data_IF_284240627462
#
_entry.id   IF_284240627462
#
_cell.length_a   1.000
_cell.length_b   1.000
_cell.length_c   1.000
_cell.angle_alpha   90.00
_cell.angle_beta   90.00
_cell.angle_gamma   90.00
#
_symmetry.space_group_name_H-M   'P 1'
#
loop_
_entity.id
_entity.type
_entity.pdbx_description
1 polymer ?
#
# COMPACT_ATOMS: atom_id res chain seq x y z
N UNK A 1 -44.77 46.61 -6.61
CA UNK A 1 -45.32 46.04 -7.59
C UNK A 1 -44.28 44.54 -7.56
N UNK A 2 -44.79 43.31 -7.37
CA UNK A 2 -44.13 42.13 -7.37
C UNK A 2 -44.66 41.71 -8.94
N UNK A 3 -43.19 42.03 -9.45
CA UNK A 3 -42.73 41.07 -10.90
C UNK A 3 -43.50 39.50 -10.82
N UNK A 4 -44.76 39.43 -11.83
CA UNK A 4 -44.89 37.86 -11.96
C UNK A 4 -43.78 37.13 -12.53
N UNK A 5 -43.28 36.27 -12.32
CA UNK A 5 -42.43 35.24 -12.59
C UNK A 5 -43.52 34.70 -14.12
N UNK A 6 -42.88 34.27 -15.54
CA UNK A 6 -43.76 34.18 -15.99
C UNK A 6 -43.50 32.39 -15.77
N UNK A 7 -44.39 31.78 -15.90
CA UNK A 7 -44.87 30.18 -15.56
C UNK A 7 -43.92 29.71 -16.32
N UNK A 8 -43.57 29.94 -17.60
CA UNK A 8 -42.89 28.92 -18.55
C UNK A 8 -40.92 29.18 -18.24
N UNK A 9 -40.87 30.21 -16.90
CA UNK A 9 -39.30 30.18 -16.32
C UNK A 9 -39.32 29.17 -14.96
N UNK A 10 -40.12 28.88 -14.39
CA UNK A 10 -40.18 27.67 -13.33
C UNK A 10 -40.04 26.51 -14.24
N UNK A 11 -40.93 26.16 -15.46
CA UNK A 11 -40.31 24.74 -15.84
C UNK A 11 -38.81 24.67 -16.57
N UNK A 12 -38.47 25.97 -17.55
CA UNK A 12 -37.27 25.52 -17.93
C UNK A 12 -35.69 25.59 -16.36
N UNK A 13 -36.24 25.78 -15.43
CA UNK A 13 -36.09 25.86 -14.23
C UNK A 13 -35.88 24.07 -13.47
N UNK A 14 -37.01 23.58 -14.03
CA UNK A 14 -37.15 22.22 -13.28
C UNK A 14 -36.04 21.09 -14.72
N UNK A 15 -36.17 22.20 -16.15
CA UNK A 15 -35.81 21.24 -16.78
C UNK A 15 -34.14 21.15 -17.01
N UNK A 16 -33.53 22.77 -16.23
CA UNK A 16 -32.30 22.49 -15.94
C UNK A 16 -31.75 21.48 -14.58
N UNK A 17 -32.69 21.48 -13.54
CA UNK A 17 -32.26 20.67 -12.54
C UNK A 17 -32.89 18.93 -13.18
N UNK A 18 -33.23 18.74 -14.00
CA UNK A 18 -33.90 17.28 -14.54
C UNK A 18 -32.27 16.70 -15.37
N UNK A 19 -31.39 18.14 -16.45
CA UNK A 19 -30.51 17.76 -17.01
C UNK A 19 -29.34 17.70 -15.87
N UNK A 20 -29.05 18.52 -14.93
CA UNK A 20 -28.12 18.08 -13.81
C UNK A 20 -28.07 16.76 -13.45
N UNK A 21 -28.85 16.04 -13.45
CA UNK A 21 -29.00 14.42 -12.55
C UNK A 21 -28.50 13.86 -13.92
N UNK A 22 -28.01 13.86 -15.07
CA UNK A 22 -27.09 13.04 -15.87
C UNK A 22 -26.21 12.15 -15.02
N UNK A 23 -26.40 10.92 -14.42
CA UNK A 23 -25.93 10.09 -13.57
C UNK A 23 -24.76 9.89 -14.18
N UNK A 24 -23.40 10.61 -14.28
CA UNK A 24 -22.68 9.73 -15.94
C UNK A 24 -22.13 8.69 -15.37
N UNK A 25 -22.37 7.81 -17.03
CA UNK A 25 -22.20 6.30 -17.03
C UNK A 25 -20.63 6.32 -16.03
N UNK A 26 -20.66 4.76 -15.28
CA UNK A 26 -19.21 4.96 -14.95
C UNK A 26 -17.99 4.43 -16.15
N UNK A 27 -17.20 5.38 -16.11
CA UNK A 27 -16.50 4.77 -17.32
C UNK A 27 -16.46 3.16 -17.61
N UNK A 28 -16.67 2.75 -18.94
CA UNK A 28 -16.86 1.34 -19.44
C UNK A 28 -15.57 0.48 -19.12
N UNK A 29 -15.33 -0.19 -19.14
CA UNK A 29 -13.75 -1.10 -19.01
C UNK A 29 -13.74 -1.19 -20.39
N UNK A 30 -12.62 -0.63 -20.81
CA UNK A 30 -12.13 -0.81 -22.52
C UNK A 30 -11.81 -2.34 -22.53
N UNK A 31 -12.58 -3.07 -23.21
CA UNK A 31 -12.49 -4.46 -23.63
C UNK A 31 -11.58 -4.55 -25.02
N UNK A 32 -10.02 -5.04 -25.00
CA UNK A 32 -9.42 -5.39 -26.17
C UNK A 32 -10.44 -6.67 -27.43
N UNK A 33 -10.39 -6.04 -28.63
CA UNK A 33 -11.01 -6.99 -29.78
C UNK A 33 -9.98 -7.11 -31.02
N UNK A 34 -10.00 -8.16 -31.23
CA UNK A 34 -9.24 -8.96 -32.15
C UNK A 34 -9.88 -9.45 -33.55
N UNK A 35 -10.03 -8.80 -34.77
CA UNK A 35 -10.61 -9.48 -35.78
C UNK A 35 -10.67 -10.71 -36.49
N UNK A 36 -10.71 -12.13 -36.33
CA UNK A 36 -10.76 -12.88 -37.07
C UNK A 36 -11.56 -13.45 -38.59
N UNK A 37 -11.12 -12.83 -39.88
CA UNK A 37 -11.91 -12.88 -40.76
C UNK A 37 -13.16 -11.85 -40.65
N UNK A 38 -14.84 -12.49 -40.39
CA UNK A 38 -16.06 -12.21 -40.22
C UNK A 38 -16.52 -11.86 -38.55
N UNK A 39 -15.65 -12.44 -37.92
CA UNK A 39 -15.94 -13.27 -36.33
C UNK A 39 -14.73 -11.99 -35.74
N UNK A 40 -15.53 -11.75 -34.50
CA UNK A 40 -14.72 -10.54 -33.35
C UNK A 40 -14.79 -11.39 -32.62
N UNK A 41 -13.01 -11.50 -31.72
CA UNK A 41 -12.85 -12.05 -30.95
C UNK A 41 -12.68 -10.61 -29.73
N UNK A 42 -13.11 -11.00 -28.52
CA UNK A 42 -12.96 -10.34 -26.86
C UNK A 42 -12.10 -11.03 -26.37
N UNK A 43 -10.49 -9.99 -26.86
CA UNK A 43 -9.79 -10.44 -25.32
C UNK A 43 -9.99 -9.64 -24.05
N UNK A 44 -9.94 -10.67 -23.05
CA UNK A 44 -9.97 -9.68 -21.79
C UNK A 44 -8.71 -10.54 -21.20
N UNK A 45 -8.11 -8.97 -20.24
CA UNK A 45 -6.48 -9.83 -19.72
C UNK A 45 -7.31 -10.41 -17.92
N UNK A 46 -7.53 -11.39 -17.79
CA UNK A 46 -7.70 -12.24 -16.76
C UNK A 46 -6.47 -11.96 -16.13
N UNK A 47 -6.88 -11.00 -14.68
CA UNK A 47 -5.62 -10.94 -13.71
C UNK A 47 -5.45 -12.67 -13.34
N UNK A 48 -4.16 -13.20 -12.97
CA UNK A 48 -3.49 -14.51 -12.78
C UNK A 48 -4.52 -14.59 -11.52
N UNK A 49 -4.89 -15.61 -11.50
CA UNK A 49 -5.68 -16.41 -10.03
C UNK A 49 -4.71 -16.82 -9.52
N UNK A 50 -4.22 -16.79 -8.67
CA UNK A 50 -3.49 -17.46 -7.95
C UNK A 50 -4.04 -18.71 -7.18
N UNK A 51 -4.63 -19.71 -7.56
CA UNK A 51 -5.48 -20.93 -7.59
C UNK A 51 -4.46 -21.53 -6.21
N UNK A 52 -4.73 -21.50 -5.01
CA UNK A 52 -3.83 -22.18 -3.79
C UNK A 52 -4.76 -23.06 -3.83
N UNK A 53 -3.98 -24.53 -4.50
CA UNK A 53 -5.00 -25.51 -4.50
C UNK A 53 -4.48 -26.23 -2.88
N UNK A 54 -5.77 -26.46 -1.71
CA UNK A 54 -5.39 -27.09 -0.86
C UNK A 54 -5.09 -28.78 -0.56
N UNK A 55 -4.25 -29.75 -0.44
CA UNK A 55 -4.75 -31.04 0.04
C UNK A 55 -5.02 -30.80 1.12
N UNK A 56 -5.81 -31.92 1.62
CA UNK A 56 -6.28 -31.92 3.40
C UNK A 56 -4.96 -32.28 4.30
N UNK A 57 -4.12 -32.79 3.68
CA UNK A 57 -3.05 -33.11 4.24
C UNK A 57 -2.17 -32.15 4.21
N UNK A 58 -2.09 -31.06 3.82
CA UNK A 58 -1.41 -30.18 4.05
C UNK A 58 -1.53 -28.82 5.35
N UNK A 59 -2.77 -28.78 5.58
CA UNK A 59 -3.15 -28.22 6.76
C UNK A 59 -2.34 -28.94 8.52
N UNK A 60 -1.73 -29.71 8.28
CA UNK A 60 -0.53 -30.13 9.07
C UNK A 60 1.00 -29.99 8.74
N UNK A 61 1.25 -29.49 7.67
CA UNK A 61 2.75 -29.21 7.07
C UNK A 61 3.48 -28.36 7.63
N UNK A 62 4.77 -28.76 8.04
CA UNK A 62 5.53 -27.64 8.54
C UNK A 62 5.37 -26.24 7.88
N UNK A 63 5.47 -26.08 6.55
CA UNK A 63 5.24 -25.40 5.15
C UNK A 63 3.96 -24.67 5.11
N UNK A 64 3.02 -25.14 5.05
CA UNK A 64 1.44 -24.78 5.73
C UNK A 64 1.62 -23.92 6.82
N UNK A 65 2.12 -24.45 7.93
CA UNK A 65 1.86 -23.23 9.72
C UNK A 65 3.21 -22.49 9.23
N UNK A 66 3.88 -22.14 8.34
CA UNK A 66 4.78 -20.69 8.27
C UNK A 66 4.24 -20.10 7.35
N UNK A 67 3.77 -20.40 5.98
CA UNK A 67 2.67 -19.92 5.55
C UNK A 67 1.51 -19.30 5.78
N UNK A 68 0.55 -20.03 6.71
CA UNK A 68 -0.72 -19.12 7.23
C UNK A 68 0.36 -18.32 7.88
N UNK A 69 1.32 -18.33 9.35
CA UNK A 69 1.51 -17.22 9.87
C UNK A 69 2.13 -16.11 9.45
N UNK A 70 2.83 -16.18 7.83
CA UNK A 70 3.06 -15.26 6.63
C UNK A 70 1.90 -14.15 6.51
N UNK A 71 1.11 -15.07 5.87
CA UNK A 71 -0.43 -14.33 5.60
C UNK A 71 -0.95 -13.82 6.74
N UNK A 72 -0.78 -13.98 7.77
CA UNK A 72 -1.43 -13.15 8.96
C UNK A 72 -0.27 -12.32 9.48
N UNK A 73 0.58 -12.24 9.16
CA UNK A 73 1.55 -11.14 9.17
C UNK A 73 1.69 -10.19 8.71
N UNK A 74 1.54 -10.52 7.44
CA UNK A 74 1.59 -10.11 6.38
C UNK A 74 0.11 -8.75 6.60
N UNK A 75 -1.09 -9.55 6.46
CA UNK A 75 -2.40 -8.51 6.78
C UNK A 75 -2.03 -7.37 7.75
N UNK A 76 -1.41 -7.92 8.49
CA UNK A 76 -0.87 -6.54 10.17
C UNK A 76 -0.34 -5.72 9.83
N UNK A 77 0.74 -5.86 8.79
CA UNK A 77 2.38 -5.30 8.79
C UNK A 77 2.76 -4.54 7.39
N UNK A 78 1.33 -5.01 6.25
CA UNK A 78 1.47 -4.15 5.26
C UNK A 78 0.99 -2.57 5.06
N UNK A 79 0.00 -2.31 5.76
CA UNK A 79 -0.54 -1.52 5.77
C UNK A 79 0.22 -0.63 6.35
N UNK A 80 1.31 -0.44 7.23
CA UNK A 80 2.47 0.30 7.94
C UNK A 80 3.48 0.71 6.64
N UNK A 81 3.80 -0.47 6.34
CA UNK A 81 4.50 -0.04 4.97
C UNK A 81 4.06 0.71 4.51
N UNK A 82 2.67 0.67 3.54
CA UNK A 82 1.85 1.46 2.73
C UNK A 82 2.09 2.71 3.41
N UNK A 83 1.51 2.76 4.12
CA UNK A 83 2.13 4.23 5.30
C UNK A 83 3.48 5.17 5.14
N UNK A 84 4.13 4.07 5.24
CA UNK A 84 5.97 4.57 5.31
C UNK A 84 5.87 4.76 3.68
N UNK A 85 5.67 4.32 3.44
CA UNK A 85 5.82 5.20 2.01
C UNK A 85 4.94 6.47 1.31
N UNK A 86 4.06 6.28 1.72
CA UNK A 86 2.92 7.51 1.75
C UNK A 86 4.24 8.56 2.72
N UNK A 87 4.39 8.22 3.47
CA UNK A 87 4.95 9.93 4.15
C UNK A 87 6.22 9.99 4.05
N UNK A 88 7.40 8.50 3.11
CA UNK A 88 8.79 8.66 2.59
C UNK A 88 8.18 9.83 0.74
N UNK A 89 7.14 9.40 0.58
CA UNK A 89 7.02 10.27 -0.93
C UNK A 89 6.89 11.91 -0.65
N UNK A 90 5.99 12.03 0.44
CA UNK A 90 5.32 13.30 0.48
C UNK A 90 6.91 14.22 1.25
N UNK A 91 7.82 13.56 1.82
CA UNK A 91 9.03 14.41 2.16
C UNK A 91 9.90 14.47 1.03
N UNK A 92 9.51 13.83 0.47
CA UNK A 92 11.15 13.46 -1.22
C UNK A 92 10.21 14.39 -1.87
N UNK A 93 9.11 14.56 -2.59
CA UNK A 93 8.23 15.49 -3.22
C UNK A 93 8.46 16.82 -2.07
N UNK A 94 8.41 17.08 -1.54
CA UNK A 94 8.86 18.17 -0.49
C UNK A 94 10.24 19.15 -0.77
N UNK A 95 10.96 17.99 -0.67
CA UNK A 95 12.68 18.20 -0.57
C UNK A 95 13.00 18.64 -2.06
N UNK A 96 12.26 17.42 -2.76
CA UNK A 96 13.03 18.37 -4.48
C UNK A 96 11.75 19.59 -4.61
N UNK A 97 10.94 19.28 -4.50
CA UNK A 97 10.20 21.15 -5.03
C UNK A 97 10.19 22.22 -4.19
N UNK A 98 10.97 22.15 -3.14
CA UNK A 98 11.28 23.35 -2.41
C UNK A 98 12.57 24.28 -2.61
N UNK A 99 12.62 24.90 -2.32
CA UNK A 99 13.83 26.06 -2.73
C UNK A 99 13.87 26.26 -1.15
N UNK A 100 14.80 25.12 -0.74
CA UNK A 100 15.09 25.19 0.84
C UNK A 100 16.48 25.79 1.47
N UNK A 101 16.58 26.67 2.05
CA UNK A 101 18.20 27.10 2.63
C UNK A 101 18.36 25.61 2.91
N UNK A 102 19.62 25.60 3.23
CA UNK A 102 20.41 24.37 4.10
C UNK A 102 19.46 24.33 5.43
N UNK A 103 19.81 25.48 6.19
CA UNK A 103 18.91 25.53 7.83
C UNK A 103 17.38 25.07 8.12
N UNK A 104 16.59 25.71 6.40
CA UNK A 104 15.07 25.18 6.44
C UNK A 104 15.04 23.72 5.98
N UNK A 105 16.37 23.26 5.33
CA UNK A 105 16.10 21.61 4.97
C UNK A 105 16.60 21.08 6.46
N UNK A 106 17.64 21.66 6.73
CA UNK A 106 17.51 20.46 8.56
C UNK A 106 16.13 20.75 9.21
N UNK A 107 15.61 21.87 9.40
CA UNK A 107 14.30 22.44 10.18
C UNK A 107 13.46 20.79 10.06
N UNK A 108 13.32 21.43 8.30
CA UNK A 108 12.13 19.79 8.02
C UNK A 108 12.74 18.67 7.92
N UNK A 109 13.97 18.39 8.08
CA UNK A 109 14.32 16.79 8.14
C UNK A 109 14.16 16.39 9.84
N UNK A 110 14.17 16.93 10.43
CA UNK A 110 14.07 16.92 12.16
C UNK A 110 12.44 16.63 12.45
N UNK A 111 11.72 17.47 11.87
CA UNK A 111 10.37 17.66 11.70
C UNK A 111 9.65 16.48 11.11
N UNK A 112 10.32 15.97 10.30
CA UNK A 112 9.59 14.77 9.86
C UNK A 112 10.20 13.93 10.31
N UNK A 113 10.82 13.58 10.80
CA UNK A 113 11.84 12.20 12.18
C UNK A 113 10.78 12.54 13.16
N UNK A 114 10.46 13.81 13.52
CA UNK A 114 9.25 13.67 14.71
C UNK A 114 8.11 12.96 14.39
N UNK A 115 7.70 13.04 13.12
CA UNK A 115 6.25 12.41 12.98
C UNK A 115 6.43 11.37 12.52
N UNK A 116 7.22 10.56 12.00
CA UNK A 116 7.82 9.07 11.37
C UNK A 116 8.29 8.65 12.83
N UNK A 117 8.70 8.85 13.89
CA UNK A 117 8.91 8.44 15.19
C UNK A 117 7.58 8.23 15.97
N UNK A 118 6.22 9.42 16.04
CA UNK A 118 5.17 9.16 16.22
C UNK A 118 4.38 8.95 15.97
N UNK A 119 4.65 8.51 14.65
CA UNK A 119 3.46 7.48 14.14
C UNK A 119 3.81 5.98 13.91
N UNK A 120 4.98 5.93 13.90
CA UNK A 120 5.55 4.19 13.98
C UNK A 120 5.85 4.06 15.45
N UNK A 121 6.11 4.16 16.79
CA UNK A 121 6.77 4.08 17.68
C UNK A 121 5.45 2.98 18.30
N UNK A 122 4.34 3.20 18.58
CA UNK A 122 3.25 2.61 19.24
C UNK A 122 3.35 1.20 18.61
N UNK A 123 2.81 0.95 17.05
CA UNK A 123 3.00 0.55 16.13
C UNK A 123 4.01 -0.92 16.47
N UNK A 124 5.26 0.19 16.04
CA UNK A 124 6.01 -0.94 16.16
C UNK A 124 6.80 -1.92 17.19
N UNK A 125 6.61 -1.59 18.57
CA UNK A 125 6.70 -1.95 20.18
C UNK A 125 5.78 -3.00 19.73
N UNK A 126 4.20 -2.86 19.56
CA UNK A 126 3.63 -3.82 19.66
C UNK A 126 4.20 -5.36 18.51
N UNK A 127 4.79 -5.11 17.27
CA UNK A 127 5.18 -6.36 16.78
C UNK A 127 6.10 -7.35 16.97
N UNK A 128 5.85 -8.34 16.91
CA UNK A 128 7.02 -9.27 16.87
C UNK A 128 8.10 -9.43 16.10
N UNK A 129 9.64 -9.74 16.49
CA UNK A 129 10.37 -9.68 15.71
C UNK A 129 10.01 -10.29 14.74
N UNK A 130 9.58 -11.09 14.11
CA UNK A 130 9.24 -11.62 13.01
C UNK A 130 8.33 -10.79 11.89
N UNK A 131 7.33 -10.02 12.97
CA UNK A 131 6.53 -9.08 12.07
C UNK A 131 7.35 -7.88 11.88
N UNK A 132 8.16 -7.61 13.08
CA UNK A 132 8.98 -6.21 12.74
C UNK A 132 10.23 -6.44 11.25
N UNK A 133 10.64 -7.93 11.21
CA UNK A 133 11.57 -7.74 10.00
C UNK A 133 10.91 -7.90 8.54
N UNK A 134 9.63 -8.65 8.95
CA UNK A 134 8.21 -8.45 7.58
C UNK A 134 8.11 -7.38 7.06
N UNK A 135 8.14 -6.32 8.12
CA UNK A 135 7.68 -4.95 7.93
C UNK A 135 8.89 -3.80 7.34
N UNK A 136 10.13 -4.06 7.60
CA UNK A 136 11.55 -3.76 6.97
C UNK A 136 11.48 -3.98 5.54
N UNK A 137 11.81 -5.68 5.00
CA UNK A 137 11.23 -5.63 3.93
C UNK A 137 10.32 -5.30 3.14
N UNK A 138 8.91 -5.31 3.75
CA UNK A 138 8.39 -4.66 2.90
C UNK A 138 8.09 -3.06 2.56
N UNK A 139 8.67 -2.09 3.60
CA UNK A 139 9.14 -0.68 3.53
C UNK A 139 10.38 -0.81 2.19
N UNK A 140 11.60 -1.38 2.39
CA UNK A 140 12.30 -1.94 1.57
C UNK A 140 12.13 -1.66 -0.09
N UNK A 141 10.98 -2.25 -0.54
CA UNK A 141 10.11 -3.19 -1.40
C UNK A 141 9.10 -2.03 -1.69
N UNK A 142 8.49 -0.75 -0.66
CA UNK A 142 7.45 -0.07 -1.65
C UNK A 142 7.93 1.06 -1.30
N UNK A 143 9.34 1.62 -0.65
CA UNK A 143 10.03 2.78 -1.06
C UNK A 143 11.14 2.56 -1.86
N UNK A 144 11.72 1.19 -2.13
CA UNK A 144 12.79 1.49 -2.99
C UNK A 144 14.04 1.87 -2.55
N UNK A 145 14.31 2.28 -0.90
CA UNK A 145 15.21 2.29 -0.10
C UNK A 145 15.62 1.32 0.94
N UNK A 146 16.77 0.64 0.69
CA UNK A 146 16.87 0.20 1.83
C UNK A 146 16.23 0.46 3.10
N UNK A 147 15.77 0.03 4.69
CA UNK A 147 15.34 0.64 5.67
C UNK A 147 16.56 1.01 6.82
N UNK A 148 17.74 0.37 6.38
CA UNK A 148 18.77 0.90 6.78
C UNK A 148 19.44 2.27 6.67
N UNK A 149 19.56 2.81 5.07
CA UNK A 149 19.84 3.73 4.70
C UNK A 149 18.56 5.26 5.96
N UNK A 150 17.45 4.69 5.37
CA UNK A 150 16.30 5.48 5.70
C UNK A 150 16.36 5.81 7.61
N UNK A 151 16.86 4.35 8.32
CA UNK A 151 17.05 4.88 9.75
C UNK A 151 18.77 5.22 9.81
N UNK A 152 19.52 5.09 9.11
CA UNK A 152 20.56 5.82 9.58
C UNK A 152 20.91 7.24 8.90
N UNK A 153 20.29 7.60 8.24
CA UNK A 153 19.98 9.07 7.58
C UNK A 153 19.42 9.83 8.71
N UNK A 154 18.45 9.33 8.96
CA UNK A 154 17.38 10.13 10.40
C UNK A 154 18.20 9.86 11.56
N UNK A 155 19.78 10.26 11.78
CA UNK A 155 20.55 10.43 13.03
C UNK A 155 20.10 12.02 13.75
N UNK A 156 18.73 11.84 14.88
CA UNK A 156 19.21 13.01 15.79
C UNK A 156 17.72 13.01 16.74
N UNK A 157 18.18 13.79 18.03
CA UNK A 157 16.83 13.86 18.85
C UNK A 157 16.55 12.42 19.62
N UNK A 158 14.95 12.89 20.09
CA UNK A 158 15.05 12.01 20.75
C UNK A 158 14.02 10.38 20.44
N UNK A 159 14.49 10.28 19.14
CA UNK A 159 13.86 8.78 18.40
C UNK A 159 15.35 8.25 18.37
N UNK A 160 16.26 8.83 18.56
CA UNK A 160 17.88 8.25 18.32
C UNK A 160 18.05 6.77 19.20
N UNK A 161 17.75 6.79 20.35
CA UNK A 161 17.58 5.57 21.48
C UNK A 161 16.80 4.70 20.47
N UNK A 162 15.25 4.72 20.28
CA UNK A 162 14.83 3.94 19.47
C UNK A 162 14.86 3.50 18.25
N UNK A 163 15.29 4.36 17.50
CA UNK A 163 16.16 3.97 16.19
C UNK A 163 17.57 2.44 16.28
N UNK A 164 18.16 3.39 17.55
CA UNK A 164 19.17 2.48 18.19
C UNK A 164 18.53 0.99 18.33
N UNK A 165 17.73 0.67 19.06
CA UNK A 165 16.75 -0.08 19.70
C UNK A 165 16.68 -1.17 18.22
N UNK A 166 16.26 -0.55 17.33
CA UNK A 166 15.34 -1.09 15.85
C UNK A 166 17.25 -1.56 15.22
N UNK A 167 17.95 -0.70 15.10
CA UNK A 167 19.06 -1.43 14.65
C UNK A 167 19.74 -2.25 15.64
N UNK A 168 19.85 -2.56 16.49
CA UNK A 168 20.12 -3.65 17.65
C UNK A 168 19.65 -4.85 17.49
N UNK A 169 18.32 -4.76 17.31
CA UNK A 169 17.25 -6.40 16.83
C UNK A 169 17.06 -6.53 15.65
N UNK A 170 17.43 -5.92 14.54
CA UNK A 170 16.93 -6.11 13.17
C UNK A 170 18.50 -5.66 12.43
N UNK A 171 19.94 -5.13 12.95
CA UNK A 171 20.79 -4.76 12.32
C UNK A 171 21.10 -5.21 10.91
N UNK A 172 21.07 -7.01 11.00
CA UNK A 172 21.95 -7.70 9.97
C UNK A 172 20.36 -7.91 9.14
N UNK A 173 19.62 -7.83 9.22
CA UNK A 173 18.19 -7.53 8.49
C UNK A 173 18.18 -6.57 7.73
N UNK A 174 18.28 -5.28 8.37
CA UNK A 174 18.38 -4.15 7.66
C UNK A 174 18.61 -3.73 6.99
N UNK A 175 20.14 -4.36 6.54
CA UNK A 175 21.24 -4.53 5.40
C UNK A 175 20.61 -5.23 4.24
N UNK A 176 19.78 -6.29 4.49
CA UNK A 176 19.02 -7.36 3.51
C UNK A 176 18.26 -6.29 2.25
N UNK A 177 18.80 -6.40 0.91
CA UNK A 177 18.13 -6.11 0.19
C UNK A 177 16.61 -6.95 -0.12
N UNK A 178 15.16 -6.33 -0.65
CA UNK A 178 14.30 -7.46 -0.77
C UNK A 178 14.60 -8.00 -2.19
N UNK A 179 14.36 -9.35 -1.85
CA UNK A 179 14.67 -10.50 -3.12
C UNK A 179 13.16 -10.93 -3.83
N UNK A 180 12.38 -9.99 -4.12
CA UNK A 180 11.55 -10.60 -5.09
C UNK A 180 11.26 -12.13 -6.01
N UNK A 181 12.20 -12.43 -6.30
CA UNK A 181 12.42 -13.66 -6.83
C UNK A 181 12.99 -15.01 -6.13
N UNK A 182 13.75 -14.26 -4.59
CA UNK A 182 14.19 -15.22 -4.05
C UNK A 182 13.34 -15.70 -2.52
N UNK A 183 14.52 -15.42 -2.07
CA UNK A 183 13.75 -15.07 -0.49
C UNK A 183 12.46 -14.88 0.27
N UNK A 184 12.28 -13.32 -0.86
CA UNK A 184 10.80 -13.06 -0.19
C UNK A 184 9.77 -13.40 -1.45
N UNK A 185 9.58 -14.30 -2.47
CA UNK A 185 9.19 -14.34 -3.37
C UNK A 185 7.60 -14.68 -2.93
N UNK A 186 7.21 -14.77 -1.69
CA UNK A 186 5.75 -15.20 -0.57
C UNK A 186 5.59 -14.07 -0.56
N UNK A 187 6.34 -12.94 -0.18
CA UNK A 187 5.86 -11.83 0.26
C UNK A 187 5.66 -10.80 -1.02
N UNK A 188 6.20 -11.42 -1.88
CA UNK A 188 6.00 -10.54 -3.62
C UNK A 188 4.82 -11.13 -4.07
N UNK A 189 4.35 -12.09 -3.72
CA UNK A 189 3.21 -12.97 -4.19
C UNK A 189 1.41 -12.08 -3.21
N UNK A 190 1.91 -12.10 -2.08
CA UNK A 190 1.17 -11.82 -1.18
C UNK A 190 0.97 -9.75 -1.36
N UNK A 191 1.69 -9.46 -1.38
CA UNK A 191 1.75 -8.03 -2.24
C UNK A 191 0.77 -7.65 -3.91
N UNK A 192 1.38 -8.83 -4.51
CA UNK A 192 0.42 -8.71 -5.86
C UNK A 192 -0.88 -8.80 -5.38
N UNK A 193 -1.26 -10.05 -4.73
CA UNK A 193 -2.22 -10.46 -4.38
C UNK A 193 -3.29 -9.11 -3.66
N UNK A 194 -2.86 -8.37 -2.93
CA UNK A 194 -3.18 -7.13 -2.39
C UNK A 194 -3.26 -6.12 -2.84
N UNK A 195 -2.90 -5.73 -4.12
CA UNK A 195 -3.27 -4.79 -4.93
C UNK A 195 -3.69 -4.94 -6.35
N UNK A 196 -4.08 -6.24 -6.30
CA UNK A 196 -5.05 -6.84 -7.38
C UNK A 196 -6.50 -7.55 -6.47
N UNK A 197 -6.86 -7.24 -5.10
CA UNK A 197 -7.47 -7.01 -3.98
C UNK A 197 -8.05 -8.71 -4.00
N UNK A 198 -7.14 -9.39 -4.26
CA UNK A 198 -7.65 -10.96 -3.84
C UNK A 198 -6.54 -11.50 -2.56
N UNK A 199 -5.75 -10.52 -2.35
CA UNK A 199 -5.73 -11.29 -0.86
C UNK A 199 -6.37 -11.33 0.22
N UNK A 200 -7.52 -10.62 0.43
CA UNK A 200 -8.71 -10.81 1.16
C UNK A 200 -9.25 -11.83 1.02
N UNK A 201 -9.27 -12.16 -0.02
CA UNK A 201 -10.06 -13.66 -0.40
C UNK A 201 -8.87 -14.88 0.08
N UNK A 202 -7.89 -15.10 -0.21
CA UNK A 202 -6.98 -15.09 0.55
C UNK A 202 -7.20 -15.18 2.11
N UNK A 203 -7.23 -14.37 2.84
CA UNK A 203 -6.86 -13.86 4.15
C UNK A 203 -8.42 -14.65 4.94
N UNK A 204 -9.20 -14.41 4.53
CA UNK A 204 -11.05 -14.87 4.91
C UNK A 204 -11.13 -16.13 4.87
N UNK A 205 -10.65 -16.73 3.68
CA UNK A 205 -10.34 -18.31 3.56
C UNK A 205 -9.52 -18.81 4.38
N UNK A 206 -8.89 -18.48 5.10
CA UNK A 206 -7.83 -19.13 5.91
C UNK A 206 -8.27 -18.83 7.70
N UNK A 207 -8.42 -17.40 8.07
CA UNK A 207 -9.07 -17.03 8.87
C UNK A 207 -10.37 -17.03 9.55
N UNK A 208 -11.13 -17.04 8.99
CA UNK A 208 -12.78 -16.86 8.73
C UNK A 208 -13.24 -18.56 8.88
N UNK A 209 -13.78 -18.56 9.67
CA UNK A 209 -14.90 -20.25 10.30
C UNK A 209 -15.94 -19.23 10.32
#
# INVERSE_FOLDING_TARGET
MVKKIPKYCFLLLIAILYASFSYGQKPGVAIGYELDGKDTIYIDRINELHVFNRPQSWKKSREWRKFYRTVYNFAKVYPYALKAKAIMRDADSTLANSNFTRGQKEKYIKEYEKRLFKEFEKPLRSLSINQGKMLLKLIDREAGISSYYAIKNYKGGAAAGFWQGIAKLFGSDLKKKYDMFGEDKILEDLVQMYRNGSFWYLYYSMFRE
#
